data_IF_356113331322
#
_entry.id   IF_356113331322
#
_cell.length_a   1.000
_cell.length_b   1.000
_cell.length_c   1.000
_cell.angle_alpha   90.00
_cell.angle_beta   90.00
_cell.angle_gamma   90.00
#
_symmetry.space_group_name_H-M   'P 1'
#
loop_
_entity.id
_entity.type
_entity.pdbx_description
1 polymer ?
#
# COMPACT_ATOMS: atom_id res chain seq x y z
N UNK A 1 19.14 -10.82 -1.54
CA UNK A 1 17.97 -11.41 -1.56
C UNK A 1 17.48 -12.60 -2.40
N UNK A 2 17.54 -13.84 -2.45
CA UNK A 2 17.10 -14.72 -3.30
C UNK A 2 15.51 -14.72 -2.88
N UNK A 3 14.79 -15.74 -3.91
CA UNK A 3 13.51 -15.51 -4.46
C UNK A 3 12.78 -15.86 -3.01
N UNK A 4 13.30 -16.94 -2.28
CA UNK A 4 12.80 -17.39 -1.20
C UNK A 4 12.22 -16.33 0.19
N UNK A 5 13.51 -15.80 0.45
CA UNK A 5 14.06 -14.38 0.77
C UNK A 5 13.02 -13.55 0.76
N UNK A 6 12.74 -13.23 -0.71
CA UNK A 6 11.71 -12.23 -0.93
C UNK A 6 10.70 -12.44 -0.63
N UNK A 7 9.88 -13.76 -0.73
CA UNK A 7 8.55 -14.43 -0.57
C UNK A 7 7.99 -14.14 0.64
N UNK A 8 8.92 -15.26 1.80
CA UNK A 8 9.16 -14.87 3.09
C UNK A 8 8.79 -13.38 3.89
N UNK A 9 9.46 -12.37 2.92
CA UNK A 9 9.68 -10.75 3.52
C UNK A 9 8.11 -10.34 3.05
N UNK A 10 7.71 -11.03 1.94
CA UNK A 10 6.02 -10.39 1.64
C UNK A 10 5.29 -10.66 2.40
N UNK A 11 5.50 -12.03 2.27
CA UNK A 11 4.01 -12.80 3.14
C UNK A 11 4.35 -12.07 4.94
N UNK A 12 5.31 -11.73 5.43
CA UNK A 12 5.65 -11.22 6.65
C UNK A 12 4.66 -9.52 6.56
N UNK A 13 5.06 -8.88 5.34
CA UNK A 13 4.54 -7.67 5.40
C UNK A 13 2.97 -7.69 5.01
N UNK A 14 2.37 -9.01 4.22
CA UNK A 14 0.94 -8.68 4.18
C UNK A 14 0.02 -9.11 5.12
N UNK A 15 0.85 -10.39 5.98
CA UNK A 15 0.34 -10.80 7.13
C UNK A 15 -0.26 -9.19 8.12
N UNK A 16 1.06 -8.58 8.46
CA UNK A 16 1.45 -7.22 9.14
C UNK A 16 0.05 -6.52 8.76
N UNK A 17 -0.47 -5.99 7.13
CA UNK A 17 -0.86 -4.94 6.71
C UNK A 17 -2.50 -5.67 7.57
N UNK A 18 -2.66 -6.94 6.88
CA UNK A 18 -4.14 -7.75 7.41
C UNK A 18 -4.20 -8.08 9.00
N UNK A 19 -3.04 -7.52 9.71
CA UNK A 19 -3.58 -7.44 10.95
C UNK A 19 -4.12 -6.35 11.69
N UNK A 20 -3.49 -5.18 10.65
CA UNK A 20 -4.03 -3.65 10.65
C UNK A 20 -5.72 -3.65 10.02
N UNK A 21 -6.37 -4.63 9.77
CA UNK A 21 -7.78 -4.15 9.11
C UNK A 21 -8.66 -4.01 9.96
N UNK A 22 -8.85 -3.88 11.15
CA UNK A 22 -9.54 -3.41 11.94
C UNK A 22 -9.40 -1.53 12.55
N UNK A 23 -8.47 -1.04 12.33
CA UNK A 23 -7.95 0.08 12.41
C UNK A 23 -7.38 1.65 11.91
N UNK A 24 -7.44 0.79 10.12
CA UNK A 24 -6.42 1.18 9.60
C UNK A 24 -7.51 0.95 7.72
N UNK A 25 -7.26 2.33 7.17
CA UNK A 25 -7.59 2.31 6.09
C UNK A 25 -6.46 2.30 5.00
N UNK A 26 -6.27 1.79 4.08
CA UNK A 26 -5.07 1.87 2.62
C UNK A 26 -5.60 3.16 1.83
N UNK A 27 -4.75 3.71 2.06
CA UNK A 27 -4.42 5.00 0.81
C UNK A 27 -3.74 4.75 -0.58
N UNK A 28 -4.41 4.00 -1.65
CA UNK A 28 -3.69 3.47 -2.87
C UNK A 28 -4.01 4.79 -4.00
N UNK A 29 -3.04 4.66 -5.10
CA UNK A 29 -3.12 5.74 -5.82
C UNK A 29 -4.69 5.21 -7.05
N UNK A 30 -5.30 4.01 -7.20
CA UNK A 30 -6.28 4.25 -8.24
C UNK A 30 -6.48 2.54 -7.96
N UNK A 31 -7.44 2.08 -9.07
CA UNK A 31 -9.10 1.14 -8.73
C UNK A 31 -7.93 -0.44 -8.74
N UNK A 32 -6.75 -0.05 -9.56
CA UNK A 32 -6.19 -1.21 -10.08
C UNK A 32 -4.69 -1.60 -9.00
N UNK A 33 -4.34 -0.69 -8.12
CA UNK A 33 -3.68 -1.21 -6.97
C UNK A 33 -4.92 -1.91 -5.81
N UNK A 34 -5.47 -1.58 -5.74
CA UNK A 34 -6.63 -1.92 -4.83
C UNK A 34 -7.04 -3.68 -5.23
N UNK A 35 -7.08 -3.68 -6.77
CA UNK A 35 -7.14 -5.01 -7.27
C UNK A 35 -5.93 -5.57 -7.00
N UNK A 36 -4.74 -5.25 -7.34
CA UNK A 36 -3.90 -5.99 -6.73
C UNK A 36 -4.23 -6.80 -5.53
N UNK A 37 -4.12 -5.53 -4.15
CA UNK A 37 -4.64 -5.84 -2.73
C UNK A 37 -5.20 -6.72 -2.64
N UNK A 38 -6.33 -6.92 -3.63
CA UNK A 38 -7.53 -8.28 -3.29
C UNK A 38 -6.97 -9.20 -3.66
N UNK A 39 -6.40 -9.71 -4.95
CA UNK A 39 -5.83 -10.64 -5.17
C UNK A 39 -4.78 -11.14 -4.38
N UNK A 40 -4.16 -10.81 -3.60
CA UNK A 40 -3.31 -10.80 -2.37
C UNK A 40 -4.19 -11.06 -1.38
N UNK A 41 -5.37 -11.32 -1.37
CA UNK A 41 -6.59 -11.66 -0.13
C UNK A 41 -6.47 -10.31 1.12
N UNK A 42 -5.83 -9.55 0.73
CA UNK A 42 -6.18 -7.87 1.89
C UNK A 42 -6.98 -7.67 1.19
N UNK A 43 -8.27 -8.25 2.41
CA UNK A 43 -9.96 -7.01 2.32
C UNK A 43 -9.70 -5.99 3.80
N UNK A 44 -9.01 -5.10 3.45
CA UNK A 44 -9.12 -3.85 3.51
C UNK A 44 -9.41 -2.46 3.20
N UNK A 45 -10.10 -2.05 4.20
CA UNK A 45 -10.71 -0.62 3.94
C UNK A 45 -10.00 0.01 2.92
N UNK A 46 -9.82 0.58 1.69
CA UNK A 46 -8.91 1.26 1.06
C UNK A 46 -10.15 2.21 0.10
N UNK A 47 -9.31 3.82 0.14
CA UNK A 47 -9.68 4.63 -0.69
C UNK A 47 -8.62 5.09 -1.63
N UNK A 48 -9.11 5.08 -3.08
CA UNK A 48 -8.59 5.53 -4.11
C UNK A 48 -8.60 6.86 -4.72
N UNK A 49 -7.16 7.05 -4.14
CA UNK A 49 -7.30 8.68 -4.04
C UNK A 49 -7.23 9.15 -5.50
N UNK A 50 -6.88 8.47 -6.67
CA UNK A 50 -7.65 9.83 -7.95
C UNK A 50 -8.44 9.63 -8.36
N UNK A 51 -9.58 8.30 -8.04
CA UNK A 51 -11.09 8.86 -8.33
C UNK A 51 -11.60 9.95 -7.01
N UNK A 52 -11.27 9.53 -5.61
CA UNK A 52 -11.73 10.17 -4.46
C UNK A 52 -11.42 11.33 -4.37
N UNK A 53 -11.06 11.97 -4.79
CA UNK A 53 -10.75 13.81 -5.16
C UNK A 53 -9.36 14.52 -4.87
N UNK A 54 -8.42 13.34 -4.67
CA UNK A 54 -7.29 13.49 -4.49
C UNK A 54 -6.89 13.59 -3.18
N UNK A 55 -5.34 14.14 -2.46
CA UNK A 55 -4.98 13.89 -1.57
C UNK A 55 -5.45 14.71 -0.12
N UNK A 56 -6.14 15.77 -0.43
CA UNK A 56 -7.19 16.40 1.11
C UNK A 56 -7.99 15.29 0.99
N UNK A 57 -9.19 15.38 0.07
CA UNK A 57 -10.46 14.51 0.31
C UNK A 57 -10.10 13.10 0.44
N UNK A 58 -9.10 12.49 0.35
CA UNK A 58 -8.44 11.14 0.50
C UNK A 58 -8.41 11.44 2.42
N UNK A 59 -7.73 12.11 2.71
CA UNK A 59 -7.11 12.34 4.36
C UNK A 59 -8.74 12.82 5.27
N UNK A 60 -9.14 13.70 4.15
CA UNK A 60 -10.80 14.33 5.21
C UNK A 60 -11.90 12.41 5.03
N UNK A 61 -11.51 12.17 4.09
CA UNK A 61 -12.29 10.43 4.34
C UNK A 61 -11.52 9.49 5.07
N UNK A 62 -10.30 9.28 5.41
CA UNK A 62 -10.08 8.70 6.59
C UNK A 62 -10.25 9.38 8.36
N UNK A 63 -10.05 10.65 8.07
CA UNK A 63 -10.51 11.47 9.38
C UNK A 63 -12.18 11.12 9.69
N UNK A 64 -12.86 11.03 8.95
CA UNK A 64 -14.36 10.61 8.83
C UNK A 64 -14.51 9.52 9.10
N UNK A 65 -13.67 8.29 8.97
CA UNK A 65 -13.67 7.20 8.95
C UNK A 65 -13.33 6.84 10.80
N UNK A 66 -12.79 7.24 11.32
CA UNK A 66 -11.93 7.65 12.84
C UNK A 66 -10.95 6.08 12.92
N UNK A 67 -10.08 6.21 11.85
CA UNK A 67 -9.41 4.87 11.57
C UNK A 67 -7.90 5.45 11.12
N UNK A 68 -6.91 4.77 11.47
CA UNK A 68 -5.74 5.60 10.68
C UNK A 68 -5.33 4.95 9.34
N UNK A 69 -4.19 5.46 8.69
CA UNK A 69 -4.15 5.30 7.00
C UNK A 69 -2.60 4.62 7.25
N UNK A 70 -2.40 3.93 5.91
CA UNK A 70 -1.58 2.89 5.67
C UNK A 70 -1.38 4.00 4.17
N UNK A 71 -0.40 4.34 3.69
CA UNK A 71 -0.10 5.20 2.63
C UNK A 71 0.77 4.01 1.72
N UNK A 72 -0.16 3.21 0.59
CA UNK A 72 0.83 2.74 -0.40
C UNK A 72 0.34 3.04 -1.82
N UNK A 73 1.42 4.17 -2.04
CA UNK A 73 1.72 4.35 -3.68
C UNK A 73 2.66 4.01 -4.41
N UNK A 74 2.50 4.01 -5.86
CA UNK A 74 3.39 3.21 -6.37
C UNK A 74 5.65 3.64 -6.37
N UNK A 75 5.68 3.24 -6.23
CA UNK A 75 7.63 3.63 -5.99
C UNK A 75 7.82 4.32 -7.52
N UNK A 76 7.55 5.05 -8.07
CA UNK A 76 7.54 6.43 -8.65
C UNK A 76 7.78 7.67 -8.41
N UNK A 77 8.44 8.50 -9.28
CA UNK A 77 8.28 9.79 -8.87
C UNK A 77 6.77 10.32 -8.54
N UNK A 78 6.00 10.23 -9.00
CA UNK A 78 4.94 10.81 -8.72
C UNK A 78 4.37 10.13 -7.90
N UNK A 79 4.12 9.02 -7.01
CA UNK A 79 4.07 8.08 -6.27
C UNK A 79 4.31 8.70 -5.25
N UNK A 80 6.01 8.93 -5.38
CA UNK A 80 6.81 9.55 -3.99
C UNK A 80 5.97 10.93 -3.59
N UNK A 81 5.71 11.94 -4.80
CA UNK A 81 4.93 13.03 -4.40
C UNK A 81 3.63 13.00 -3.67
N UNK A 82 3.29 12.31 -4.14
CA UNK A 82 1.51 11.52 -4.08
C UNK A 82 1.64 11.47 -2.03
N UNK A 83 2.33 10.15 -2.32
CA UNK A 83 3.04 9.19 -0.54
C UNK A 83 3.10 11.06 -0.14
N UNK A 84 4.24 12.09 -0.42
CA UNK A 84 4.48 13.10 0.50
C UNK A 84 3.19 14.18 0.71
N UNK A 85 2.50 14.20 -0.65
CA UNK A 85 1.07 15.12 -0.59
C UNK A 85 0.34 14.71 0.99
N UNK A 86 -0.19 13.28 0.72
CA UNK A 86 -0.94 12.46 1.39
C UNK A 86 -0.36 12.85 3.02
N UNK A 87 0.81 12.73 3.40
CA UNK A 87 1.13 12.72 4.56
C UNK A 87 1.28 13.96 5.66
N UNK A 88 1.34 14.95 4.32
CA UNK A 88 1.11 16.15 4.75
C UNK A 88 -0.34 16.89 4.83
N UNK A 89 -1.32 16.05 4.56
CA UNK A 89 -2.84 16.37 4.76
C UNK A 89 -3.74 15.48 5.85
N UNK A 90 -2.83 14.43 5.78
CA UNK A 90 -3.14 13.41 7.26
C UNK A 90 -2.44 14.23 8.47
N UNK A 91 -1.16 14.78 8.23
CA UNK A 91 -0.55 15.09 9.34
C UNK A 91 -1.27 16.61 9.61
N UNK A 92 -1.94 17.63 8.67
CA UNK A 92 -2.86 18.75 9.18
C UNK A 92 -4.09 18.63 9.59
N UNK A 93 -4.14 16.84 9.39
CA UNK A 93 -5.29 17.10 10.41
C UNK A 93 -5.50 15.80 11.56
N UNK A 94 -3.93 15.78 12.30
CA UNK A 94 -3.76 14.99 13.31
C UNK A 94 -4.03 13.76 13.37
N UNK A 95 -3.82 12.78 11.80
CA UNK A 95 -4.55 11.67 11.48
C UNK A 95 -3.02 10.80 11.74
N UNK A 96 -2.90 9.51 12.56
CA UNK A 96 -1.68 8.77 12.60
C UNK A 96 -1.93 7.68 11.23
N UNK A 97 -0.29 7.68 10.26
CA UNK A 97 -0.08 7.22 9.29
C UNK A 97 1.04 6.10 9.33
N UNK A 98 1.08 5.20 8.73
CA UNK A 98 2.56 4.21 8.49
C UNK A 98 2.96 4.34 7.05
N UNK A 99 4.06 4.76 6.80
CA UNK A 99 4.64 4.66 5.29
C UNK A 99 6.36 3.87 5.11
N UNK A 100 5.93 2.89 6.44
CA UNK A 100 7.02 2.03 6.61
C UNK A 100 6.78 0.44 6.16
N UNK A 101 5.11 0.35 5.96
CA UNK A 101 4.52 -0.78 4.72
C UNK A 101 5.25 -0.43 3.03
N UNK A 102 4.72 1.08 3.26
CA UNK A 102 5.17 1.14 1.88
C UNK A 102 6.91 0.73 1.03
N UNK A 103 7.97 1.35 2.26
CA UNK A 103 9.54 1.25 2.10
C UNK A 103 9.81 -0.23 2.37
N UNK A 104 9.14 -0.79 2.91
CA UNK A 104 9.25 -2.14 2.72
C UNK A 104 9.23 -2.94 1.86
N UNK A 105 7.89 -2.94 1.52
CA UNK A 105 7.64 -3.03 -0.19
C UNK A 105 8.39 -2.97 -1.06
N UNK A 106 8.59 -1.61 -1.36
CA UNK A 106 9.79 -1.02 -2.14
C UNK A 106 10.70 -2.14 -1.99
N UNK A 107 11.75 -2.40 -1.11
CA UNK A 107 13.05 -2.62 -0.83
C UNK A 107 13.06 -4.29 -1.29
N UNK A 108 11.68 -4.60 -1.14
CA UNK A 108 11.31 -6.08 -2.04
C UNK A 108 11.51 -5.88 -3.43
N UNK A 109 10.31 -5.15 -3.87
CA UNK A 109 9.79 -5.09 -5.01
C UNK A 109 10.30 -4.65 -6.17
N UNK A 110 11.46 -3.49 -6.01
CA UNK A 110 12.13 -2.40 -6.78
C UNK A 110 12.85 -3.28 -7.80
N UNK A 111 13.29 -4.52 -8.10
CA UNK A 111 14.25 -5.29 -8.58
C UNK A 111 13.40 -5.48 -9.91
N UNK A 112 11.72 -5.54 -10.00
CA UNK A 112 11.19 -6.46 -10.90
C UNK A 112 9.73 -5.09 -11.02
N UNK A 113 9.21 -4.66 -10.78
CA UNK A 113 8.44 -3.69 -10.54
C UNK A 113 8.39 -2.45 -9.98
N UNK A 114 7.60 -1.63 -10.26
CA UNK A 114 8.04 -0.03 -9.60
C UNK A 114 6.34 0.44 -8.90
N UNK A 115 5.86 -0.45 -9.24
CA UNK A 115 3.83 -0.06 -9.09
C UNK A 115 3.41 -0.84 -8.22
N UNK A 116 2.22 -0.50 -7.38
CA UNK A 116 1.16 -1.27 -6.44
C UNK A 116 0.37 -2.18 -7.56
N UNK A 117 0.01 -2.12 -9.12
CA UNK A 117 -0.79 -2.81 -9.27
C UNK A 117 0.01 -4.13 -10.12
N UNK A 118 1.03 -4.06 -9.94
CA UNK A 118 2.11 -5.50 -10.36
C UNK A 118 2.53 -5.73 -9.32
N UNK A 119 1.67 -6.01 -7.75
CA UNK A 119 2.48 -6.55 -6.66
C UNK A 119 1.78 -7.67 -6.65
N UNK A 120 0.78 -8.40 -7.24
CA UNK A 120 0.00 -9.54 -7.21
C UNK A 120 0.84 -10.34 -8.16
N UNK A 121 1.31 -9.87 -9.27
CA UNK A 121 1.81 -10.89 -10.54
C UNK A 121 3.08 -10.80 -10.25
N UNK A 122 4.05 -10.20 -9.15
CA UNK A 122 5.29 -10.25 -8.56
C UNK A 122 5.32 -11.08 -7.39
N UNK A 123 4.37 -11.69 -6.65
CA UNK A 123 3.92 -12.60 -5.37
C UNK A 123 4.09 -14.28 -6.04
N UNK A 124 2.92 -14.35 -7.15
CA UNK A 124 2.84 -15.70 -8.04
C UNK A 124 3.94 -16.06 -8.49
N UNK A 125 5.10 -14.93 -9.12
CA UNK A 125 6.26 -15.17 -9.44
C UNK A 125 7.00 -16.09 -9.11
N UNK A 126 7.00 -15.35 -7.85
CA UNK A 126 8.20 -15.65 -6.52
C UNK A 126 7.81 -17.25 -5.99
N UNK A 127 6.60 -17.05 -6.01
CA UNK A 127 6.01 -18.33 -5.40
C UNK A 127 6.22 -19.55 -6.33
N UNK A 128 6.03 -19.54 -7.77
CA UNK A 128 6.91 -20.41 -8.24
C UNK A 128 7.97 -20.68 -8.80
N UNK A 129 8.80 -19.93 -8.38
CA UNK A 129 10.29 -20.21 -8.39
C UNK A 129 10.59 -20.87 -6.99
N UNK A 130 9.96 -20.69 -6.04
CA UNK A 130 10.32 -21.17 -4.65
C UNK A 130 9.84 -22.95 -4.43
N UNK A 131 9.10 -23.45 -5.52
CA UNK A 131 8.06 -24.84 -5.60
C UNK A 131 9.53 -25.34 -6.37
#
# INVERSE_FOLDING_TARGET
>A
MNDDERLRRLDEILDRIQSMSSDHVILVEGKNDRRSLLDLNLSLDTIEVQRDGGPLRAAEMVYESGKKAIILTDWDDRGDRLAKDLSEQLSALCISYDMNIRKDLRDICIKDIKDVESLHSLYVRLERNVL
#
